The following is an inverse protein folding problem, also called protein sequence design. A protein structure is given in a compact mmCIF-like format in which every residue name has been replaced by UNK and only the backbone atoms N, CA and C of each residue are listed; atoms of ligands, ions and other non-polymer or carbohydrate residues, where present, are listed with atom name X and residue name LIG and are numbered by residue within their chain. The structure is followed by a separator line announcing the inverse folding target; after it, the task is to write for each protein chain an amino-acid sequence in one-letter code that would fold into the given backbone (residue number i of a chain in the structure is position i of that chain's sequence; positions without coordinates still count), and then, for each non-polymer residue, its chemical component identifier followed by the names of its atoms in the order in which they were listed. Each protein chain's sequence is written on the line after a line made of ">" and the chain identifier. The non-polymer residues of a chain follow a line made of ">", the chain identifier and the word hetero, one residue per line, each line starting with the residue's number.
data_IF_434159157221
#
_entry.id   IF_434159157221
#
_cell.length_a   1.000
_cell.length_b   1.000
_cell.length_c   1.000
_cell.angle_alpha   90.00
_cell.angle_beta   90.00
_cell.angle_gamma   90.00
#
_symmetry.space_group_name_H-M   'P 1'
#
loop_
_entity.id
_entity.type
_entity.pdbx_description
1 polymer ?
#
# COMPACT_ATOMS: atom_id res chain seq x y z
N UNK A 1 2.66 -3.54 -0.11
CA UNK A 1 1.44 -2.89 -0.37
C UNK A 1 0.87 -3.85 -1.65
N UNK A 2 -0.08 -3.90 -2.65
CA UNK A 2 -1.11 -4.79 -3.02
C UNK A 2 -0.46 -3.52 -4.77
N UNK A 3 0.33 -4.18 -5.55
CA UNK A 3 0.29 -2.93 -7.14
C UNK A 3 -0.66 -3.48 -8.12
N UNK A 4 -1.45 -4.70 -7.91
CA UNK A 4 -2.75 -4.80 -9.13
C UNK A 4 -3.54 -5.14 -8.17
N UNK A 5 -5.00 -5.38 -8.74
CA UNK A 5 -6.39 -6.18 -8.11
C UNK A 5 -6.20 -7.40 -8.20
N UNK A 6 -6.26 -7.83 -7.26
CA UNK A 6 -6.59 -9.41 -6.73
C UNK A 6 -7.42 -10.32 -7.31
N UNK A 7 -8.21 -9.68 -5.85
CA UNK A 7 -9.65 -10.04 -5.86
C UNK A 7 -10.49 -8.74 -5.57
N UNK A 8 -11.46 -8.41 -6.35
CA UNK A 8 -11.97 -6.97 -6.24
C UNK A 8 -13.00 -7.15 -4.91
N UNK A 9 -13.78 -8.12 -5.13
CA UNK A 9 -15.22 -9.08 -4.20
C UNK A 9 -14.49 -9.10 -2.43
N UNK A 10 -13.03 -9.70 -2.41
CA UNK A 10 -12.93 -9.66 -1.28
C UNK A 10 -11.76 -8.17 -0.77
N UNK A 11 -11.95 -6.97 -1.42
CA UNK A 11 -11.07 -6.21 -1.25
C UNK A 11 -9.65 -5.84 -1.61
N UNK A 12 -8.90 -6.75 -1.88
CA UNK A 12 -7.85 -7.13 -2.15
C UNK A 12 -7.55 -6.72 -3.54
N UNK A 13 -7.84 -4.88 -3.43
CA UNK A 13 -7.12 -4.15 -4.24
C UNK A 13 -5.84 -3.41 -4.44
N UNK A 14 -5.25 -2.75 -5.54
CA UNK A 14 -4.54 -2.21 -6.16
C UNK A 14 -4.46 -0.99 -4.72
N UNK A 15 -2.92 -1.05 -3.90
CA UNK A 15 -2.93 -0.27 -2.94
C UNK A 15 -3.48 -0.89 -1.77
N UNK A 16 -3.81 -1.91 -1.42
CA UNK A 16 -4.12 -2.45 -0.05
C UNK A 16 -3.04 -2.59 0.66
N UNK A 17 -2.73 -2.51 1.87
CA UNK A 17 -1.91 -2.64 2.76
C UNK A 17 -2.31 -3.53 3.87
N UNK A 18 -0.90 -4.54 3.95
CA UNK A 18 -0.90 -6.10 5.05
C UNK A 18 0.66 -6.49 5.33
N UNK A 19 0.15 -7.03 6.44
CA UNK A 19 1.38 -7.39 7.34
C UNK A 19 1.98 -8.79 6.93
N UNK A 20 3.26 -8.80 6.37
CA UNK A 20 3.50 -10.03 6.29
C UNK A 20 3.81 -11.11 7.73
N UNK A 21 3.03 -12.07 7.56
CA UNK A 21 3.19 -13.25 8.58
C UNK A 21 4.22 -14.27 8.85
N UNK A 22 4.23 -14.93 7.38
CA UNK A 22 5.38 -15.56 7.31
C UNK A 22 5.72 -16.02 5.69
N UNK A 23 7.07 -16.21 5.74
CA UNK A 23 7.69 -16.57 4.42
C UNK A 23 8.22 -17.69 4.02
N UNK A 24 7.81 -18.30 3.05
CA UNK A 24 8.15 -19.80 2.93
C UNK A 24 8.85 -19.72 1.39
N UNK A 25 9.61 -21.06 1.09
CA UNK A 25 10.52 -20.83 -0.16
C UNK A 25 9.87 -20.44 -1.11
N UNK A 26 8.35 -20.95 -1.59
CA UNK A 26 7.71 -20.85 -2.49
C UNK A 26 6.13 -19.81 -2.28
N UNK A 27 5.68 -19.78 -1.12
CA UNK A 27 4.76 -18.48 -0.88
C UNK A 27 5.04 -17.47 0.53
N UNK A 28 4.26 -16.34 0.22
CA UNK A 28 4.23 -15.27 1.12
C UNK A 28 2.76 -15.38 1.58
N UNK A 29 2.75 -15.38 3.11
CA UNK A 29 1.25 -15.18 3.98
C UNK A 29 1.19 -13.87 4.31
N UNK A 30 0.57 -13.04 3.69
CA UNK A 30 0.26 -11.75 4.42
C UNK A 30 -1.32 -11.50 4.95
N UNK A 31 -1.42 -10.90 5.33
CA UNK A 31 -2.49 -10.69 6.87
C UNK A 31 -2.70 -9.17 6.12
N UNK A 32 -4.15 -9.09 5.56
CA UNK A 32 -4.43 -7.68 5.12
C UNK A 32 -6.02 -7.36 6.63
N UNK A 33 -6.32 -5.99 6.25
CA UNK A 33 -7.11 -5.92 7.48
C UNK A 33 -8.52 -7.03 7.64
N UNK A 34 -8.69 -7.73 6.64
CA UNK A 34 -10.14 -8.68 7.23
C UNK A 34 -9.79 -9.74 6.13
N UNK A 35 -8.47 -9.91 5.79
CA UNK A 35 -8.32 -11.00 5.13
C UNK A 35 -7.08 -11.64 5.01
N UNK A 36 -6.85 -13.16 5.58
CA UNK A 36 -5.31 -13.47 5.32
C UNK A 36 -5.51 -14.13 3.82
N UNK A 37 -3.93 -14.14 3.27
CA UNK A 37 -3.60 -14.52 1.58
C UNK A 37 -2.56 -15.47 1.44
N UNK A 38 -2.53 -16.50 0.95
CA UNK A 38 -1.05 -16.83 0.87
C UNK A 38 -1.03 -17.21 -0.06
N UNK A 39 0.06 -16.80 -0.90
CA UNK A 39 0.55 -16.35 -2.42
C UNK A 39 1.54 -16.42 -2.91
N UNK A 40 1.90 -16.99 -4.17
CA UNK A 40 3.04 -18.04 -4.47
C UNK A 40 3.96 -16.92 -4.80
N UNK A 41 4.03 -15.75 -5.64
CA UNK A 41 4.64 -14.72 -5.69
C UNK A 41 3.14 -13.32 -6.52
N UNK A 42 3.83 -12.60 -5.94
CA UNK A 42 2.47 -11.50 -6.02
C UNK A 42 3.68 -9.93 -6.37
N UNK A 43 2.54 -9.14 -6.89
CA UNK A 43 3.04 -7.96 -6.88
C UNK A 43 3.19 -7.05 -5.81
N UNK A 44 3.76 -7.60 -4.79
CA UNK A 44 3.92 -6.88 -3.39
C UNK A 44 4.99 -5.86 -3.30
N UNK A 45 4.88 -4.73 -2.83
CA UNK A 45 5.87 -3.18 -2.69
C UNK A 45 5.57 -3.29 -1.24
N UNK A 46 7.10 -3.25 -0.61
CA UNK A 46 7.33 -2.28 0.56
C UNK A 46 6.45 -1.33 0.87
N UNK A 47 5.96 -1.13 1.57
CA UNK A 47 4.70 0.08 1.83
C UNK A 47 5.48 1.34 3.77
N UNK A 48 6.24 0.77 3.97
CA UNK A 48 7.04 1.64 5.10
C UNK A 48 6.61 3.15 4.78
N UNK A 49 7.72 3.40 3.34
CA UNK A 49 7.54 4.93 2.74
C UNK A 49 7.09 4.80 1.50
N UNK A 50 6.17 5.64 0.94
CA UNK A 50 5.58 5.65 -0.09
C UNK A 50 5.37 7.17 -0.56
N UNK A 51 6.05 7.64 -1.92
CA UNK A 51 5.83 9.28 -2.69
C UNK A 51 4.39 9.15 -2.35
N UNK A 52 3.87 10.67 -2.12
CA UNK A 52 3.20 11.30 -2.36
C UNK A 52 1.57 11.25 -3.75
N UNK A 53 2.87 10.95 -4.82
CA UNK A 53 2.45 10.37 -6.10
C UNK A 53 1.59 9.21 -6.13
N UNK A 54 2.46 8.37 -5.65
CA UNK A 54 2.21 6.82 -5.59
C UNK A 54 0.83 6.83 -4.77
N UNK A 55 0.59 7.24 -3.78
CA UNK A 55 -0.51 7.36 -2.40
C UNK A 55 -1.88 8.11 -3.30
N UNK A 56 -1.94 8.53 -4.22
CA UNK A 56 -2.66 9.48 -4.79
C UNK A 56 -3.90 8.39 -5.03
N UNK A 57 -5.44 9.09 -4.44
CA UNK A 57 -6.36 8.12 -4.30
C UNK A 57 -6.28 6.89 -3.68
N UNK A 58 -5.23 6.62 -2.81
CA UNK A 58 -5.72 5.80 -1.83
C UNK A 58 -6.38 6.55 -0.43
N UNK A 59 -7.28 5.68 0.63
CA UNK A 59 -7.35 6.16 1.93
C UNK A 59 -6.67 5.48 2.78
N UNK A 60 -5.69 6.21 4.05
CA UNK A 60 -4.54 5.72 4.62
C UNK A 60 -5.50 5.80 6.41
N UNK A 61 -5.69 4.86 6.82
CA UNK A 61 -6.07 5.22 8.17
C UNK A 61 -4.85 5.85 8.76
N UNK A 62 -3.96 6.15 9.15
CA UNK A 62 -3.07 6.67 9.43
C UNK A 62 -1.38 7.24 9.03
N UNK A 63 -1.28 8.41 8.42
CA UNK A 63 0.15 8.47 7.67
C UNK A 63 1.01 9.23 8.64
N UNK A 64 2.71 9.18 8.34
CA UNK A 64 3.74 10.48 8.72
C UNK A 64 3.92 10.81 7.34
N UNK A 65 3.99 12.12 7.39
CA UNK A 65 4.15 13.11 6.02
C UNK A 65 5.17 13.54 6.31
N UNK A 66 6.46 13.83 5.67
CA UNK A 66 7.36 14.48 5.04
C UNK A 66 7.25 15.67 3.77
N UNK A 67 7.18 17.00 4.34
CA UNK A 67 6.48 17.69 3.45
C UNK A 67 7.94 18.92 3.04
N UNK A 68 9.12 18.63 3.39
CA UNK A 68 10.53 19.34 3.71
C UNK A 68 10.83 19.67 2.28
N UNK A 69 11.71 19.46 1.59
CA UNK A 69 12.26 19.59 0.14
C UNK A 69 11.62 19.54 -0.99
N UNK A 70 11.19 18.36 -0.89
CA UNK A 70 10.36 17.32 -1.56
C UNK A 70 8.91 17.49 -2.71
N UNK A 71 8.16 18.43 -2.30
CA UNK A 71 6.96 18.98 -2.64
C UNK A 71 6.87 20.10 -3.85
N UNK A 72 7.22 19.08 -5.02
CA UNK A 72 7.52 19.72 -6.57
C UNK A 72 6.74 20.83 -7.17
N UNK A 73 5.58 20.34 -6.63
CA UNK A 73 4.35 20.51 -7.86
C UNK A 73 3.34 21.00 -6.47
N UNK A 74 2.32 22.03 -7.12
CA UNK A 74 1.03 22.62 -6.53
C UNK A 74 0.06 21.64 -6.21
N UNK A 75 -0.16 21.07 -5.37
CA UNK A 75 -1.37 20.13 -4.94
C UNK A 75 -0.33 18.83 -4.44
N UNK A 76 0.37 18.62 -4.39
CA UNK A 76 1.00 17.77 -3.64
C UNK A 76 1.22 17.30 -2.46
N UNK A 77 1.66 18.26 -1.44
CA UNK A 77 0.98 19.07 0.00
C UNK A 77 -0.61 18.05 -0.14
N UNK A 78 -1.69 18.83 -0.57
CA UNK A 78 -3.01 18.75 -0.65
C UNK A 78 -3.30 17.33 -0.99
N UNK A 79 -2.64 16.61 -1.43
CA UNK A 79 -2.47 15.06 -2.10
C UNK A 79 -2.16 14.46 -0.72
N UNK A 80 -0.98 14.71 -0.08
CA UNK A 80 -0.75 13.89 0.78
C UNK A 80 -1.81 14.08 1.93
N UNK A 81 -1.69 14.95 2.47
CA UNK A 81 -2.79 15.58 3.78
C UNK A 81 -4.29 15.03 3.86
N UNK A 82 -4.63 14.70 2.71
CA UNK A 82 -6.30 14.49 2.11
C UNK A 82 -5.29 12.79 2.14
N UNK A 83 -4.63 12.02 2.34
CA UNK A 83 -4.72 10.47 2.52
C UNK A 83 -5.41 10.27 3.70
#
# INVERSE_FOLDING_TARGET
>A
MLRCNVNVEKGLVNGALGTVQAISETRITVNFDRITASLSQFPLILAFAVTIHKCQGLSLDNAIIDLSENVFSAGMAYVALSR
#
